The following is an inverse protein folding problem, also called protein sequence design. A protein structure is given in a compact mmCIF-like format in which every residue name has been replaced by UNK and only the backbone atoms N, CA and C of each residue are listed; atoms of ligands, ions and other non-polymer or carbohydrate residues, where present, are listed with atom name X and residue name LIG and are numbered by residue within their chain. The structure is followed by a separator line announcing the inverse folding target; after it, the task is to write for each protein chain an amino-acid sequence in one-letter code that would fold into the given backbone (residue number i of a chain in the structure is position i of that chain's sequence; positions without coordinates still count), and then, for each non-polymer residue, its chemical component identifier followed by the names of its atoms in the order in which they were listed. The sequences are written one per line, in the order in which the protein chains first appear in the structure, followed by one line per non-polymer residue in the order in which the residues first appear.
data_IF_041211584654
#
_entry.id   IF_041211584654
#
_cell.length_a   1.000
_cell.length_b   1.000
_cell.length_c   1.000
_cell.angle_alpha   90.00
_cell.angle_beta   90.00
_cell.angle_gamma   90.00
#
_symmetry.space_group_name_H-M   'P 1'
#
loop_
_entity.id
_entity.type
_entity.pdbx_description
1 polymer ?
#
# COMPACT_ATOMS: atom_id res chain seq x y z
N UNK A 1 -7.82 7.13 -9.17
CA UNK A 1 -7.18 8.26 -8.31
C UNK A 1 -6.90 8.07 -6.70
N UNK A 2 -5.70 7.84 -6.10
CA UNK A 2 -5.84 7.32 -4.54
C UNK A 2 -6.12 8.61 -3.51
N UNK A 3 -5.88 10.13 -3.92
CA UNK A 3 -5.69 10.69 -2.91
C UNK A 3 -4.33 10.72 -2.55
N UNK A 4 -3.34 10.28 -3.28
CA UNK A 4 -2.42 10.70 -2.57
C UNK A 4 -1.30 11.34 -3.81
N UNK A 5 -0.63 12.33 -3.21
CA UNK A 5 -0.02 13.13 -3.96
C UNK A 5 1.21 12.24 -4.81
N UNK A 6 1.54 12.56 -6.26
CA UNK A 6 1.93 11.50 -6.98
C UNK A 6 3.47 11.24 -6.63
N UNK A 7 4.59 12.17 -5.85
CA UNK A 7 5.34 12.03 -5.74
C UNK A 7 5.68 10.47 -4.30
N UNK A 8 4.19 11.00 -3.55
CA UNK A 8 4.55 10.00 -2.74
C UNK A 8 4.58 8.11 -3.06
N UNK A 9 4.01 7.75 -4.28
CA UNK A 9 3.44 6.90 -4.50
C UNK A 9 5.01 5.87 -4.71
N UNK A 10 5.83 6.55 -5.71
CA UNK A 10 7.46 5.92 -5.96
C UNK A 10 8.07 5.43 -4.44
N UNK A 11 7.98 6.53 -3.31
CA UNK A 11 8.52 6.04 -2.58
C UNK A 11 7.63 5.54 -1.55
N UNK A 12 6.53 5.01 -1.72
CA UNK A 12 5.95 3.59 -1.18
C UNK A 12 6.47 2.62 -1.39
N UNK A 13 6.52 2.33 -2.80
CA UNK A 13 6.89 0.98 -3.91
C UNK A 13 8.35 0.82 -3.63
N UNK A 14 9.38 2.00 -3.15
CA UNK A 14 10.91 2.06 -3.02
C UNK A 14 10.68 1.68 -1.72
N UNK A 15 9.77 1.58 -0.37
CA UNK A 15 10.21 0.98 0.77
C UNK A 15 11.37 2.64 1.73
N UNK A 16 11.01 3.65 0.70
CA UNK A 16 11.53 4.91 1.58
C UNK A 16 10.64 5.89 2.24
N UNK A 17 9.45 5.16 2.28
CA UNK A 17 8.05 5.84 3.13
C UNK A 17 7.34 4.61 3.77
N UNK A 18 7.12 4.72 4.89
CA UNK A 18 6.37 4.07 5.76
C UNK A 18 4.39 4.08 5.24
N UNK A 19 3.57 3.30 4.70
CA UNK A 19 2.45 3.44 4.37
C UNK A 19 1.37 3.71 5.60
N UNK A 20 0.79 4.62 5.72
CA UNK A 20 -0.16 5.05 6.64
C UNK A 20 -1.47 4.45 6.43
N UNK A 21 -2.01 4.00 7.48
CA UNK A 21 -3.58 3.27 7.39
C UNK A 21 -4.23 3.57 6.25
N UNK A 22 -4.45 4.90 5.72
CA UNK A 22 -5.27 5.97 4.55
C UNK A 22 -4.46 5.36 3.15
N UNK A 23 -3.14 5.47 3.34
CA UNK A 23 -2.64 4.81 1.93
C UNK A 23 -2.92 3.70 1.63
N UNK A 24 -2.85 2.32 2.55
CA UNK A 24 -3.44 0.88 2.66
C UNK A 24 -5.07 1.10 2.00
N UNK A 25 -5.75 1.76 2.48
CA UNK A 25 -7.17 1.81 2.07
C UNK A 25 -7.16 2.30 0.69
N UNK A 26 -6.50 3.47 0.42
CA UNK A 26 -6.82 4.39 -0.77
C UNK A 26 -6.15 3.08 -1.90
N UNK A 27 -5.18 2.54 -2.08
CA UNK A 27 -4.72 1.66 -2.62
C UNK A 27 -5.60 0.33 -2.57
N UNK A 28 -5.95 -0.16 -1.63
CA UNK A 28 -7.30 -1.66 -1.83
C UNK A 28 -8.25 -0.57 -2.63
N UNK A 29 -8.60 0.45 -2.34
CA UNK A 29 -10.07 1.02 -2.83
C UNK A 29 -9.74 1.13 -4.29
N UNK A 30 -8.25 1.57 -4.94
CA UNK A 30 -7.82 2.20 -6.12
C UNK A 30 -7.93 0.43 -6.82
N UNK A 31 -6.76 -0.68 -6.65
CA UNK A 31 -6.66 -1.24 -7.23
C UNK A 31 -7.79 -2.68 -7.24
N UNK A 32 -9.53 -2.01 -6.59
CA UNK A 32 -10.12 -2.86 -6.43
C UNK A 32 -10.00 -4.58 -5.89
N UNK A 33 -9.33 -4.44 -4.77
CA UNK A 33 -8.76 -5.67 -4.15
C UNK A 33 -8.72 -5.59 -2.80
N UNK A 34 -9.31 -6.66 -1.88
CA UNK A 34 -9.33 -6.71 -0.83
C UNK A 34 -8.05 -6.34 0.02
N UNK A 35 -8.10 -5.27 1.39
CA UNK A 35 -7.10 -4.61 1.93
C UNK A 35 -6.14 -6.08 2.23
N UNK A 36 -6.82 -7.44 2.52
CA UNK A 36 -5.57 -7.93 2.97
C UNK A 36 -5.23 -9.08 1.94
N UNK A 37 -5.14 -8.32 0.64
CA UNK A 37 -4.62 -9.08 -0.46
C UNK A 37 -3.55 -8.02 -0.79
N UNK A 38 -3.16 -7.08 -0.31
CA UNK A 38 -1.93 -5.84 -0.34
C UNK A 38 -0.88 -6.37 0.23
N UNK A 39 -0.99 -7.18 1.35
CA UNK A 39 -0.23 -8.12 2.14
C UNK A 39 0.40 -9.67 1.63
N UNK A 40 1.46 -9.77 1.36
CA UNK A 40 1.75 -10.89 0.98
C UNK A 40 1.96 -11.31 2.58
N UNK A 41 1.31 -12.95 1.65
CA UNK A 41 1.42 -14.15 3.47
C UNK A 41 2.97 -14.38 3.26
N UNK A 42 3.94 -13.83 3.44
CA UNK A 42 5.51 -14.49 3.62
C UNK A 42 6.30 -13.76 4.64
N UNK A 43 5.21 -13.71 6.36
CA UNK A 43 6.26 -13.32 7.24
C UNK A 43 5.22 -15.05 7.89
N UNK A 44 5.56 -15.85 7.85
CA UNK A 44 5.85 -17.06 8.46
C UNK A 44 7.30 -17.09 9.39
N UNK A 45 7.31 -16.29 10.07
CA UNK A 45 8.13 -16.46 11.44
C UNK A 45 9.20 -18.03 11.38
N UNK A 46 10.20 -17.82 10.84
CA UNK A 46 11.04 -18.66 11.19
C UNK A 46 11.80 -18.34 12.27
#
# INVERSE_FOLDING_TARGET
MMGLHPKYMPRLEGGTANPTVATLVAASVAYKVPLRDLFSEDDKGT
#
